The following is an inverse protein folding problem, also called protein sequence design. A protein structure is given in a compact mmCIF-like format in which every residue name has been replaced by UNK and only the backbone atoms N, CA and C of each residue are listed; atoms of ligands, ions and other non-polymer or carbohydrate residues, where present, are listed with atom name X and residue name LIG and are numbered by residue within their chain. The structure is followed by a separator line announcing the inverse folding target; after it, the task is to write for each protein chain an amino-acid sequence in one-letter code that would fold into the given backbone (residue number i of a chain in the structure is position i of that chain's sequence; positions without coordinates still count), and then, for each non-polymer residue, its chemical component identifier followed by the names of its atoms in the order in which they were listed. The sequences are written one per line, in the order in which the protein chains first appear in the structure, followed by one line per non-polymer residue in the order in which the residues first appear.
data_IF_682947285432
#
_entry.id   IF_682947285432
#
_cell.length_a   1.000
_cell.length_b   1.000
_cell.length_c   1.000
_cell.angle_alpha   90.00
_cell.angle_beta   90.00
_cell.angle_gamma   90.00
#
_symmetry.space_group_name_H-M   'P 1'
#
loop_
_entity.id
_entity.type
_entity.pdbx_description
1 polymer ?
#
# COMPACT_ATOMS: atom_id res chain seq x y z
N UNK A 1 31.25 -18.30 -19.61
CA UNK A 1 30.78 -17.42 -19.99
C UNK A 1 30.30 -17.35 -21.38
N UNK A 2 29.65 -16.96 -21.80
CA UNK A 2 28.78 -16.44 -23.57
C UNK A 2 29.94 -15.66 -24.33
N UNK A 3 30.48 -16.58 -25.11
CA UNK A 3 31.93 -16.04 -26.30
C UNK A 3 30.82 -15.16 -27.15
N UNK A 4 32.16 -14.13 -27.85
CA UNK A 4 31.46 -13.28 -28.27
C UNK A 4 30.55 -13.09 -29.49
N UNK A 5 30.37 -14.45 -30.41
CA UNK A 5 29.31 -14.71 -31.35
C UNK A 5 28.25 -15.13 -30.62
N UNK A 6 28.11 -15.98 -29.61
CA UNK A 6 26.95 -15.90 -28.94
C UNK A 6 25.94 -14.55 -27.98
N UNK A 7 27.15 -13.54 -27.65
CA UNK A 7 26.77 -12.25 -27.37
C UNK A 7 25.68 -11.49 -28.16
N UNK A 8 26.62 -11.67 -29.55
CA UNK A 8 26.12 -11.32 -30.54
C UNK A 8 24.71 -11.29 -31.18
N UNK A 9 24.75 -12.64 -31.38
CA UNK A 9 23.60 -13.70 -32.03
C UNK A 9 22.15 -13.41 -30.88
N UNK A 10 22.63 -13.75 -29.16
CA UNK A 10 21.86 -12.92 -28.29
C UNK A 10 20.92 -11.41 -28.61
N UNK A 11 21.86 -10.67 -29.04
CA UNK A 11 21.18 -9.24 -29.01
C UNK A 11 20.69 -9.11 -30.28
N UNK A 12 21.00 -9.71 -31.53
CA UNK A 12 20.51 -9.59 -32.71
C UNK A 12 18.93 -10.41 -32.55
N UNK A 13 18.74 -11.52 -31.95
CA UNK A 13 18.07 -12.24 -31.62
C UNK A 13 16.82 -11.27 -30.82
N UNK A 14 17.32 -10.76 -30.20
CA UNK A 14 16.13 -10.12 -28.71
C UNK A 14 15.55 -8.54 -29.23
N UNK A 15 16.70 -8.06 -29.93
CA UNK A 15 15.79 -6.87 -30.93
C UNK A 15 15.05 -6.93 -31.86
N UNK A 16 15.28 -7.88 -32.32
CA UNK A 16 13.67 -8.51 -33.85
C UNK A 16 12.66 -8.88 -32.48
N UNK A 17 12.99 -9.62 -31.70
CA UNK A 17 12.04 -9.67 -30.27
C UNK A 17 11.50 -8.75 -30.06
N UNK A 18 12.13 -7.46 -29.47
CA UNK A 18 11.29 -6.46 -28.89
C UNK A 18 10.41 -5.58 -29.91
N UNK A 19 11.06 -5.77 -31.03
CA UNK A 19 10.33 -5.03 -31.91
C UNK A 19 9.02 -5.38 -32.52
N UNK A 20 8.60 -6.72 -32.16
CA UNK A 20 7.66 -7.23 -32.34
C UNK A 20 6.62 -7.15 -31.31
N UNK A 21 7.16 -7.10 -30.04
CA UNK A 21 5.66 -6.58 -28.84
C UNK A 21 5.39 -5.40 -28.83
N UNK A 22 4.26 -4.59 -28.72
CA UNK A 22 3.78 -3.50 -28.32
C UNK A 22 4.37 -2.75 -26.98
N UNK A 23 4.68 -4.01 -25.62
CA UNK A 23 4.71 -3.24 -24.72
C UNK A 23 6.18 -3.98 -24.02
N UNK A 24 7.26 -2.94 -23.93
CA UNK A 24 8.29 -3.39 -23.32
C UNK A 24 8.42 -2.36 -22.56
N UNK A 25 8.96 -3.34 -20.81
CA UNK A 25 8.76 -2.84 -19.85
C UNK A 25 10.24 -3.27 -19.15
N UNK A 26 10.98 -2.20 -17.98
CA UNK A 26 11.95 -3.06 -17.34
C UNK A 26 11.34 -3.09 -15.60
N UNK A 27 11.71 -3.97 -15.27
CA UNK A 27 11.52 -4.52 -13.60
C UNK A 27 13.05 -4.85 -13.22
N UNK A 28 12.99 -4.04 -11.60
CA UNK A 28 14.50 -4.10 -11.24
C UNK A 28 14.47 -5.50 -10.62
N UNK A 29 15.53 -6.16 -10.61
CA UNK A 29 15.49 -7.36 -9.95
C UNK A 29 16.05 -7.30 -8.36
N UNK A 30 16.63 -6.21 -7.96
CA UNK A 30 16.88 -5.97 -6.74
C UNK A 30 16.38 -6.24 -5.55
N UNK A 31 16.50 -7.28 -4.52
CA UNK A 31 15.25 -7.64 -3.59
C UNK A 31 14.38 -8.53 -3.82
N UNK A 32 14.03 -8.99 -5.39
CA UNK A 32 13.34 -10.16 -5.60
C UNK A 32 13.95 -11.45 -5.49
N UNK A 33 12.95 -12.41 -4.51
CA UNK A 33 13.05 -13.83 -4.31
C UNK A 33 13.28 -14.34 -5.62
N UNK A 34 14.26 -15.18 -6.18
CA UNK A 34 14.37 -16.29 -7.17
C UNK A 34 12.69 -17.15 -7.30
N UNK A 35 12.27 -17.63 -6.18
CA UNK A 35 10.76 -18.09 -6.26
C UNK A 35 9.83 -17.38 -6.74
N UNK A 36 9.50 -16.08 -6.39
CA UNK A 36 9.10 -15.18 -6.70
C UNK A 36 8.75 -14.88 -8.92
N UNK A 37 10.38 -14.59 -8.61
CA UNK A 37 10.35 -14.63 -10.57
C UNK A 37 10.15 -15.64 -11.27
N UNK A 38 10.35 -16.91 -10.49
CA UNK A 38 9.91 -18.28 -11.16
C UNK A 38 8.13 -18.44 -11.18
N UNK A 39 7.86 -18.22 -9.98
CA UNK A 39 6.31 -18.34 -10.17
C UNK A 39 5.39 -17.41 -10.46
N UNK A 40 6.25 -16.30 -11.06
CA UNK A 40 5.69 -15.17 -11.90
C UNK A 40 5.98 -15.58 -13.64
N UNK A 41 6.97 -16.04 -13.23
CA UNK A 41 7.35 -16.69 -14.99
C UNK A 41 6.48 -17.84 -15.43
N UNK A 42 5.91 -18.27 -15.00
CA UNK A 42 5.24 -19.55 -15.05
C UNK A 42 3.91 -19.16 -15.32
N UNK A 43 3.00 -18.86 -13.83
CA UNK A 43 1.96 -17.70 -14.47
C UNK A 43 1.50 -17.07 -15.49
N UNK A 44 2.92 -16.08 -15.68
CA UNK A 44 2.18 -15.45 -17.12
C UNK A 44 2.90 -15.94 -18.07
N UNK A 45 3.37 -17.07 -18.47
CA UNK A 45 4.04 -17.55 -19.32
C UNK A 45 3.54 -17.16 -21.20
N UNK A 46 2.22 -16.93 -20.92
CA UNK A 46 1.74 -17.28 -22.28
C UNK A 46 1.32 -15.38 -22.51
N UNK A 47 1.63 -14.63 -21.32
CA UNK A 47 1.12 -12.89 -21.59
C UNK A 47 2.34 -12.69 -22.18
N UNK A 48 3.50 -12.68 -21.16
CA UNK A 48 4.68 -12.33 -21.05
C UNK A 48 6.24 -12.49 -21.45
N UNK A 49 6.94 -12.35 -21.92
CA UNK A 49 8.48 -12.83 -22.07
C UNK A 49 9.05 -11.88 -21.46
N UNK A 50 9.78 -12.27 -20.29
CA UNK A 50 10.66 -11.79 -19.64
C UNK A 50 12.17 -12.58 -20.38
N UNK A 51 13.24 -11.71 -20.40
CA UNK A 51 14.78 -11.05 -20.97
C UNK A 51 15.41 -10.92 -20.07
N UNK A 52 16.21 -11.89 -19.58
CA UNK A 52 17.02 -11.43 -18.10
C UNK A 52 18.43 -11.93 -18.64
N UNK A 53 19.32 -11.22 -18.22
CA UNK A 53 20.87 -11.46 -18.76
C UNK A 53 21.76 -9.57 -18.21
N UNK A 54 23.17 -9.92 -18.40
CA UNK A 54 24.32 -8.93 -18.16
C UNK A 54 23.45 -7.52 -18.68
N UNK A 55 23.38 -6.70 -17.96
CA UNK A 55 22.92 -5.69 -17.95
C UNK A 55 24.01 -4.47 -19.07
N UNK A 56 24.91 -5.05 -19.32
CA UNK A 56 25.68 -4.45 -20.65
C UNK A 56 25.65 -5.25 -22.29
N UNK A 57 24.71 -6.40 -22.20
CA UNK A 57 24.38 -7.12 -22.75
C UNK A 57 22.38 -6.37 -22.96
N UNK A 58 21.64 -6.20 -21.80
CA UNK A 58 20.08 -5.60 -22.27
C UNK A 58 20.85 -4.36 -22.51
N UNK A 59 21.36 -3.15 -22.17
CA UNK A 59 21.36 -2.33 -22.77
C UNK A 59 22.16 -1.94 -23.89
N UNK A 60 22.94 -3.05 -24.64
CA UNK A 60 22.40 -3.02 -26.19
C UNK A 60 21.66 -3.49 -27.27
N UNK A 61 20.57 -4.47 -26.14
CA UNK A 61 19.64 -5.00 -26.93
C UNK A 61 18.66 -3.59 -26.92
N UNK A 62 18.28 -3.32 -25.63
CA UNK A 62 17.68 -1.82 -25.92
C UNK A 62 18.32 -0.44 -26.88
N UNK A 63 18.97 -0.55 -26.88
CA UNK A 63 19.97 0.69 -27.83
C UNK A 63 19.49 0.19 -29.36
N UNK A 64 19.58 -0.56 -29.68
CA UNK A 64 19.21 -1.38 -30.90
C UNK A 64 17.84 -2.02 -31.14
N UNK A 65 17.06 -1.49 -30.92
CA UNK A 65 15.56 -1.23 -30.82
C UNK A 65 14.66 0.16 -31.03
N UNK A 66 13.67 0.55 -31.44
CA UNK A 66 13.20 1.74 -32.25
C UNK A 66 12.93 2.38 -30.91
N UNK A 67 12.15 1.53 -29.72
CA UNK A 67 11.41 2.07 -28.64
C UNK A 67 11.88 1.69 -27.42
N UNK A 68 13.60 1.35 -27.46
CA UNK A 68 14.29 0.83 -26.71
C UNK A 68 15.29 1.47 -25.75
N UNK A 69 15.39 2.82 -26.39
CA UNK A 69 16.96 3.76 -26.42
C UNK A 69 16.48 4.15 -25.11
N UNK A 70 15.32 4.99 -24.77
CA UNK A 70 14.80 5.84 -23.29
C UNK A 70 14.66 4.88 -22.02
N UNK A 71 14.98 3.71 -22.61
CA UNK A 71 14.46 2.60 -21.20
C UNK A 71 15.97 2.09 -21.19
N UNK A 72 17.17 2.36 -22.21
CA UNK A 72 18.47 1.66 -21.50
C UNK A 72 19.13 2.55 -20.77
N UNK A 73 18.53 4.02 -20.45
CA UNK A 73 19.35 5.00 -19.89
C UNK A 73 18.86 4.55 -18.48
N UNK A 74 17.84 4.29 -18.17
CA UNK A 74 17.14 4.13 -17.25
C UNK A 74 17.00 3.08 -15.91
N UNK A 75 17.96 1.75 -16.76
CA UNK A 75 18.09 0.45 -16.46
C UNK A 75 19.19 0.51 -15.36
N UNK A 76 18.62 0.40 -13.93
CA UNK A 76 19.34 0.44 -12.60
C UNK A 76 19.94 -1.12 -12.27
N UNK A 77 20.80 -1.31 -11.91
CA UNK A 77 21.42 -2.54 -11.51
C UNK A 77 21.21 -3.93 -11.70
N UNK A 78 20.78 -4.63 -11.13
CA UNK A 78 20.48 -6.37 -11.98
C UNK A 78 18.38 -6.33 -12.18
N UNK A 79 18.42 -6.08 -13.68
CA UNK A 79 16.95 -5.42 -14.41
C UNK A 79 16.78 -6.66 -14.98
N UNK A 80 15.49 -6.82 -15.90
CA UNK A 80 14.52 -7.83 -17.10
C UNK A 80 14.35 -7.17 -17.29
N UNK A 81 14.09 -7.40 -18.57
CA UNK A 81 13.08 -6.58 -19.71
C UNK A 81 11.76 -7.47 -19.77
N UNK A 82 10.95 -6.94 -19.94
CA UNK A 82 9.49 -7.40 -19.95
C UNK A 82 8.72 -7.53 -21.09
N UNK A 83 8.45 -8.11 -21.87
CA UNK A 83 7.52 -7.60 -23.70
C UNK A 83 6.10 -8.79 -23.05
N UNK A 84 5.45 -7.30 -23.46
CA UNK A 84 3.98 -8.09 -24.09
C UNK A 84 3.28 -7.47 -24.59
N UNK A 85 2.00 -7.82 -24.77
CA UNK A 85 0.62 -7.60 -26.10
C UNK A 85 -0.05 -7.18 -25.29
N UNK A 86 -0.20 -7.14 -24.16
CA UNK A 86 -1.36 -6.41 -23.13
C UNK A 86 -1.35 -5.71 -22.57
N UNK A 87 -2.48 -4.67 -22.08
CA UNK A 87 -2.56 -3.20 -21.59
C UNK A 87 -1.14 -3.28 -20.28
N UNK A 88 -0.86 -1.86 -20.37
CA UNK A 88 0.41 -1.74 -19.37
C UNK A 88 -0.34 -1.93 -17.86
N UNK A 89 -1.50 -1.78 -17.05
CA UNK A 89 -2.09 -1.63 -16.50
C UNK A 89 -2.71 -2.65 -15.74
N UNK A 90 -3.13 -3.49 -16.50
CA UNK A 90 -3.99 -4.75 -16.47
C UNK A 90 -2.91 -5.81 -15.75
N UNK A 91 -1.06 -5.58 -16.85
CA UNK A 91 0.32 -6.15 -16.74
C UNK A 91 0.11 -6.42 -15.00
N UNK A 92 -0.08 -5.13 -14.70
CA UNK A 92 0.94 -4.04 -13.54
C UNK A 92 0.10 -4.69 -12.19
N UNK A 93 -1.24 -4.66 -12.25
CA UNK A 93 -2.80 -5.81 -11.68
C UNK A 93 -1.95 -7.11 -11.32
N UNK A 94 -1.70 -7.52 -12.38
CA UNK A 94 -1.06 -9.14 -12.13
C UNK A 94 0.12 -9.53 -11.60
N UNK A 95 0.85 -8.76 -11.92
CA UNK A 95 2.45 -8.39 -11.41
C UNK A 95 2.13 -8.27 -9.75
N UNK A 96 1.35 -7.45 -9.57
CA UNK A 96 1.33 -6.77 -8.17
C UNK A 96 0.59 -7.81 -7.10
N UNK A 97 -0.89 -8.27 -8.22
CA UNK A 97 -1.46 -9.65 -7.31
C UNK A 97 -0.55 -11.03 -7.12
N UNK A 98 0.39 -11.17 -8.01
CA UNK A 98 1.28 -12.38 -7.68
C UNK A 98 2.35 -12.18 -6.32
N UNK A 99 1.73 -11.69 -5.00
CA UNK A 99 2.33 -10.99 -3.97
C UNK A 99 3.01 -12.51 -3.25
N UNK A 100 4.08 -12.85 -2.67
CA UNK A 100 5.04 -13.21 -1.90
C UNK A 100 5.33 -13.42 -0.65
N UNK A 101 4.49 -13.32 0.46
CA UNK A 101 6.04 -13.62 1.60
C UNK A 101 6.94 -13.74 1.99
N UNK A 102 7.50 -13.15 2.25
CA UNK A 102 9.25 -13.09 3.01
C UNK A 102 9.01 -12.86 4.21
N UNK A 103 10.01 -13.75 4.31
CA UNK A 103 10.96 -13.97 6.03
C UNK A 103 11.37 -12.26 6.01
N UNK A 104 11.20 -12.12 7.77
CA UNK A 104 11.75 -11.09 8.20
C UNK A 104 13.65 -11.27 7.91
N UNK A 105 14.70 -10.19 7.23
CA UNK A 105 15.84 -9.78 7.19
C UNK A 105 16.63 -9.00 8.80
N UNK A 106 17.26 -9.65 9.51
CA UNK A 106 18.15 -8.78 10.25
C UNK A 106 18.51 -7.44 9.42
N UNK A 107 18.54 -6.04 10.68
CA UNK A 107 18.20 -4.45 9.91
C UNK A 107 17.25 -3.88 8.78
N UNK A 108 16.56 -4.77 8.59
CA UNK A 108 15.33 -4.04 7.80
C UNK A 108 14.26 -3.57 8.18
N UNK A 109 13.93 -2.44 8.10
CA UNK A 109 12.91 -1.60 8.60
C UNK A 109 11.76 -2.57 8.09
N UNK A 110 10.44 -1.94 9.43
CA UNK A 110 9.55 -3.14 9.56
C UNK A 110 7.93 -2.64 8.80
N UNK A 111 7.58 -2.71 7.90
CA UNK A 111 6.50 -1.69 6.71
C UNK A 111 5.76 -1.70 7.59
N UNK A 112 4.85 -2.59 8.53
CA UNK A 112 4.00 -2.39 9.24
C UNK A 112 3.81 -2.97 10.52
N UNK A 113 3.66 -2.85 11.29
CA UNK A 113 3.27 -3.33 13.00
C UNK A 113 3.30 -4.82 13.09
N UNK A 114 4.45 -5.53 13.39
CA UNK A 114 4.48 -6.57 13.54
C UNK A 114 3.77 -7.69 15.22
N UNK A 115 2.74 -7.53 15.10
CA UNK A 115 1.87 -8.17 15.92
C UNK A 115 2.07 -9.71 16.14
N UNK A 116 2.20 -10.45 17.75
CA UNK A 116 2.60 -11.89 17.61
C UNK A 116 1.30 -12.25 18.71
N UNK A 117 0.05 -12.97 18.09
CA UNK A 117 -0.94 -13.04 19.29
C UNK A 117 -0.81 -14.28 20.40
N UNK A 118 -1.04 -14.47 20.87
CA UNK A 118 -1.07 -15.22 22.13
C UNK A 118 -2.31 -16.58 21.76
N UNK A 119 -1.44 -17.90 21.58
CA UNK A 119 -2.42 -18.75 21.28
C UNK A 119 -1.20 -20.32 21.75
N UNK A 120 -1.41 -21.08 21.22
CA UNK A 120 -0.36 -22.46 21.33
C UNK A 120 0.35 -22.33 20.08
N UNK A 121 1.28 -22.81 19.92
CA UNK A 121 2.72 -23.16 18.70
C UNK A 121 2.43 -24.11 18.92
N UNK A 122 2.94 -25.05 17.18
CA UNK A 122 3.18 -25.99 17.18
C UNK A 122 4.68 -26.57 17.08
N UNK A 123 5.48 -25.53 17.87
CA UNK A 123 6.70 -26.04 18.10
C UNK A 123 7.07 -26.37 19.49
N UNK A 124 7.92 -27.34 19.59
CA UNK A 124 8.50 -28.47 20.60
C UNK A 124 9.27 -27.43 21.62
N UNK A 125 9.77 -27.45 22.64
CA UNK A 125 10.10 -26.62 23.78
C UNK A 125 11.60 -27.30 23.04
N UNK A 126 12.59 -26.08 23.48
CA UNK A 126 14.21 -26.30 23.06
C UNK A 126 14.73 -25.07 22.65
N UNK A 127 15.12 -25.10 21.58
CA UNK A 127 16.28 -23.79 21.11
C UNK A 127 15.01 -22.56 20.77
N UNK A 128 13.82 -23.10 20.03
CA UNK A 128 12.69 -22.15 20.05
C UNK A 128 11.79 -21.53 21.27
N UNK A 129 12.09 -21.93 22.62
CA UNK A 129 12.07 -20.87 23.69
C UNK A 129 12.90 -20.38 23.63
N UNK A 130 14.14 -20.57 23.47
CA UNK A 130 15.11 -19.54 23.93
C UNK A 130 15.39 -18.47 22.88
N UNK A 131 15.12 -18.88 21.28
CA UNK A 131 14.96 -17.65 20.36
C UNK A 131 13.59 -16.43 20.83
N UNK A 132 12.78 -17.27 21.43
CA UNK A 132 11.54 -16.25 21.32
C UNK A 132 11.58 -15.80 22.61
N UNK A 133 12.25 -15.74 23.70
CA UNK A 133 12.76 -14.88 24.60
C UNK A 133 13.75 -14.10 24.66
N UNK A 134 14.87 -14.53 23.80
CA UNK A 134 15.62 -13.01 23.35
C UNK A 134 15.29 -12.06 22.12
N UNK A 135 13.92 -12.60 21.51
CA UNK A 135 13.27 -11.15 21.05
C UNK A 135 12.56 -10.74 22.07
N UNK A 136 11.91 -11.01 23.32
CA UNK A 136 11.56 -10.40 24.02
C UNK A 136 9.57 -11.20 24.23
N UNK A 137 9.43 -12.18 23.91
CA UNK A 137 8.69 -12.76 23.76
C UNK A 137 7.85 -13.80 24.90
N UNK A 138 7.51 -13.37 25.77
CA UNK A 138 6.72 -14.37 26.68
C UNK A 138 6.17 -15.58 26.52
N UNK A 139 6.81 -16.42 26.56
CA UNK A 139 6.44 -17.77 26.35
C UNK A 139 6.57 -18.96 28.05
N UNK A 140 5.14 -19.74 27.61
CA UNK A 140 5.11 -20.84 28.58
C UNK A 140 5.25 -22.09 28.05
N UNK A 141 5.25 -23.36 28.56
CA UNK A 141 5.31 -24.91 28.61
C UNK A 141 4.55 -25.02 28.54
N UNK A 142 3.44 -25.88 28.13
CA UNK A 142 2.02 -26.82 28.34
C UNK A 142 2.05 -27.75 27.14
N UNK A 143 1.82 -28.42 28.13
CA UNK A 143 1.40 -30.25 27.45
C UNK A 143 2.45 -30.55 26.52
N UNK A 144 3.56 -29.79 26.44
CA UNK A 144 5.05 -30.03 26.18
C UNK A 144 5.36 -29.65 24.53
N UNK A 145 4.04 -28.50 24.20
CA UNK A 145 4.25 -27.55 23.42
C UNK A 145 4.51 -26.00 24.06
N UNK A 146 5.28 -25.23 23.14
CA UNK A 146 5.33 -23.76 23.53
C UNK A 146 3.98 -22.66 22.99
N UNK A 147 3.73 -22.70 24.16
CA UNK A 147 2.22 -21.22 24.23
C UNK A 147 2.95 -19.80 24.50
N UNK A 148 2.58 -18.84 23.80
CA UNK A 148 2.72 -17.59 23.58
C UNK A 148 1.42 -17.06 24.89
N UNK A 149 2.16 -16.90 25.77
CA UNK A 149 1.45 -16.14 27.36
C UNK A 149 0.26 -14.78 26.83
N UNK A 150 0.91 -13.45 26.15
CA UNK A 150 0.62 -12.42 25.75
C UNK A 150 0.68 -12.07 24.49
N UNK A 151 0.02 -11.32 23.96
CA UNK A 151 0.17 -10.56 22.50
C UNK A 151 0.63 -9.59 22.72
N UNK A 152 1.52 -9.54 22.04
CA UNK A 152 2.51 -8.15 21.95
C UNK A 152 3.12 -7.98 20.58
N UNK A 153 3.09 -6.43 20.14
CA UNK A 153 3.99 -5.75 18.87
C UNK A 153 5.41 -5.97 19.30
N UNK A 154 5.93 -6.44 18.56
CA UNK A 154 6.98 -7.02 18.41
C UNK A 154 8.71 -6.15 17.76
N UNK A 155 7.53 -5.19 16.75
CA UNK A 155 8.50 -4.26 16.75
C UNK A 155 7.31 -3.30 15.60
N UNK A 156 7.31 -1.70 15.70
CA UNK A 156 6.69 -1.29 15.69
C UNK A 156 7.04 -0.47 14.30
N UNK A 157 6.13 -0.35 13.54
CA UNK A 157 6.35 0.30 12.10
C UNK A 157 7.99 1.28 12.15
N UNK A 158 8.24 0.78 10.94
CA UNK A 158 9.62 1.88 10.75
C UNK A 158 10.49 1.89 11.55
N UNK A 159 10.44 0.79 12.54
CA UNK A 159 11.70 0.33 13.29
C UNK A 159 12.47 -0.82 12.68
N UNK A 160 13.70 -0.80 13.03
CA UNK A 160 14.62 -1.88 12.77
C UNK A 160 14.74 -3.17 13.58
N UNK A 161 14.73 -4.19 12.63
CA UNK A 161 14.20 -5.44 13.08
C UNK A 161 15.84 -6.23 13.54
N UNK A 162 16.13 -6.72 14.93
CA UNK A 162 16.94 -7.20 15.79
C UNK A 162 17.25 -8.78 14.77
N UNK A 163 17.95 -8.86 15.11
CA UNK A 163 19.24 -10.11 14.91
C UNK A 163 17.80 -11.37 15.31
N UNK A 164 17.68 -11.24 16.87
CA UNK A 164 16.97 -11.87 17.29
C UNK A 164 15.76 -12.16 17.55
N UNK A 165 14.88 -10.73 16.86
CA UNK A 165 13.38 -10.82 16.59
C UNK A 165 13.44 -11.42 14.73
N UNK A 166 14.27 -11.60 14.05
CA UNK A 166 14.21 -12.27 12.77
C UNK A 166 14.17 -13.39 13.08
N UNK A 167 14.75 -14.18 13.94
CA UNK A 167 15.00 -15.36 14.04
C UNK A 167 13.69 -15.94 14.95
N UNK A 168 13.22 -15.40 15.96
CA UNK A 168 11.92 -15.55 16.14
C UNK A 168 10.59 -15.75 15.40
N UNK A 169 10.64 -14.69 14.49
CA UNK A 169 9.70 -14.19 13.10
C UNK A 169 9.72 -15.72 12.86
N UNK A 170 11.08 -16.40 12.03
CA UNK A 170 11.14 -17.54 11.28
C UNK A 170 11.10 -18.79 11.97
N UNK A 171 11.61 -18.97 13.75
CA UNK A 171 10.99 -20.37 14.03
C UNK A 171 9.00 -19.86 14.27
N UNK A 172 8.87 -18.91 14.23
CA UNK A 172 7.05 -18.74 14.26
C UNK A 172 6.47 -18.77 12.81
N UNK A 173 7.35 -18.78 11.40
CA UNK A 173 6.94 -19.25 10.34
C UNK A 173 6.11 -17.38 9.90
N UNK A 174 6.32 -16.24 10.80
CA UNK A 174 5.54 -15.19 10.23
C UNK A 174 6.21 -14.64 9.24
N UNK A 175 6.05 -14.27 8.26
CA UNK A 175 6.55 -13.78 6.87
C UNK A 175 6.05 -12.30 6.99
N UNK A 176 6.55 -11.09 7.29
CA UNK A 176 5.91 -9.41 7.23
C UNK A 176 5.74 -8.94 6.40
N UNK A 177 6.92 -9.50 5.27
CA UNK A 177 7.42 -8.82 4.01
C UNK A 177 6.44 -9.63 2.70
N UNK A 178 6.02 -8.50 2.15
CA UNK A 178 5.06 -9.16 1.05
C UNK A 178 6.48 -8.55 -0.06
N UNK A 179 6.21 -9.34 -0.84
CA UNK A 179 7.56 -8.87 -2.37
C UNK A 179 6.38 -9.25 -4.07
N UNK A 180 6.04 -8.37 -4.40
CA UNK A 180 5.95 -7.86 -5.87
C UNK A 180 6.94 -7.97 -6.48
N UNK A 181 6.40 -8.02 -7.47
CA UNK A 181 7.10 -7.36 -8.76
C UNK A 181 6.48 -6.16 -9.22
N UNK A 182 7.51 -5.32 -9.22
CA UNK A 182 6.96 -3.98 -9.59
C UNK A 182 7.90 -3.39 -10.67
N UNK A 183 7.10 -3.35 -11.75
CA UNK A 183 7.84 -2.70 -13.39
C UNK A 183 7.98 -1.06 -12.66
N UNK A 184 9.44 -0.72 -13.09
CA UNK A 184 9.72 0.66 -12.58
C UNK A 184 9.24 1.47 -13.83
N UNK A 185 9.34 1.18 -15.21
CA UNK A 185 8.89 1.59 -16.32
C UNK A 185 8.56 0.73 -17.40
N UNK A 186 7.42 1.53 -18.22
CA UNK A 186 6.54 0.25 -18.92
C UNK A 186 6.70 1.79 -20.43
N UNK A 187 7.12 1.20 -21.49
CA UNK A 187 6.14 1.87 -22.79
C UNK A 187 5.74 1.36 -23.78
N UNK A 188 4.42 1.38 -24.09
CA UNK A 188 3.68 1.33 -24.48
C UNK A 188 3.21 2.37 -25.80
N UNK A 189 2.97 1.40 -27.30
CA UNK A 189 2.66 2.28 -28.06
C UNK A 189 3.70 4.06 -28.07
N UNK A 190 4.79 3.94 -27.85
CA UNK A 190 5.03 5.29 -27.76
C UNK A 190 5.22 6.08 -26.48
N UNK A 191 4.37 6.13 -25.67
CA UNK A 191 3.57 6.70 -24.17
C UNK A 191 4.64 5.69 -22.83
N UNK A 192 5.11 6.44 -22.53
CA UNK A 192 5.90 6.06 -21.13
C UNK A 192 5.09 6.07 -20.13
N UNK A 193 4.94 5.12 -19.27
CA UNK A 193 4.63 4.90 -18.06
C UNK A 193 5.17 5.00 -16.53
N UNK A 194 5.63 5.43 -15.90
CA UNK A 194 6.21 5.46 -14.58
C UNK A 194 5.73 4.78 -13.94
N UNK A 195 6.75 3.75 -12.40
CA UNK A 195 5.96 2.98 -11.74
C UNK A 195 4.54 3.87 -11.19
N UNK A 196 4.97 5.21 -10.73
CA UNK A 196 3.62 6.06 -9.79
C UNK A 196 2.53 6.20 -10.68
N UNK A 197 2.45 6.20 -11.80
CA UNK A 197 1.18 6.54 -12.68
C UNK A 197 0.01 4.82 -12.61
N UNK A 198 0.72 3.65 -12.13
CA UNK A 198 0.67 2.52 -11.96
C UNK A 198 -0.58 2.67 -10.87
N UNK A 199 0.02 2.99 -9.83
CA UNK A 199 -0.39 2.97 -8.50
C UNK A 199 -1.78 3.79 -7.85
N UNK A 200 -2.56 4.68 -9.46
CA UNK A 200 -3.73 5.29 -9.50
C UNK A 200 -4.92 4.15 -9.43
N UNK A 201 -5.46 3.86 -8.65
CA UNK A 201 -6.23 2.83 -8.25
C UNK A 201 -8.13 4.11 -8.63
N UNK A 202 -8.93 2.99 -9.13
CA UNK A 202 -10.40 4.07 -9.47
C UNK A 202 -10.77 4.68 -8.41
N UNK A 203 -10.71 3.75 -7.09
CA UNK A 203 -11.05 4.15 -5.82
C UNK A 203 -10.55 5.06 -5.15
N UNK A 204 -8.69 5.67 -5.23
CA UNK A 204 -7.84 6.42 -4.69
C UNK A 204 -8.90 7.80 -5.51
N UNK A 205 -8.99 7.64 -6.68
CA UNK A 205 -9.08 8.82 -7.86
C UNK A 205 -10.56 9.17 -7.33
N UNK A 206 -11.52 8.49 -7.03
CA UNK A 206 -12.98 8.44 -6.77
C UNK A 206 -12.72 9.41 -5.28
N UNK A 207 -11.77 9.13 -4.60
CA UNK A 207 -11.98 9.85 -2.80
C UNK A 207 -11.31 11.08 -3.34
N UNK A 208 -9.93 11.18 -3.78
CA UNK A 208 -9.48 12.42 -3.78
C UNK A 208 -10.51 13.58 -5.04
N UNK A 209 -11.30 13.13 -5.94
CA UNK A 209 -12.04 14.07 -6.57
C UNK A 209 -13.42 14.14 -5.45
N UNK A 210 -14.01 13.07 -4.47
CA UNK A 210 -14.98 13.56 -3.26
C UNK A 210 -14.44 14.88 -2.24
N UNK A 211 -12.83 14.88 -1.99
CA UNK A 211 -12.39 15.25 -1.37
C UNK A 211 -11.94 16.42 -1.69
N UNK A 212 -11.89 17.05 -3.08
CA UNK A 212 -11.09 18.06 -3.76
C UNK A 212 -12.87 18.78 -3.63
N UNK A 213 -14.28 17.93 -3.89
CA UNK A 213 -15.25 18.63 -3.98
C UNK A 213 -15.61 19.66 -2.62
N UNK A 214 -15.68 18.77 -1.62
CA UNK A 214 -15.51 19.10 0.07
C UNK A 214 -14.88 19.84 0.09
N UNK A 215 -13.70 20.01 -0.03
CA UNK A 215 -13.02 21.31 -0.03
C UNK A 215 -13.02 22.55 -0.74
N UNK A 216 -13.69 22.71 -1.72
CA UNK A 216 -14.30 23.64 -2.64
C UNK A 216 -15.45 23.91 -2.09
N UNK A 217 -16.53 23.44 -1.91
CA UNK A 217 -17.83 23.72 -1.06
C UNK A 217 -17.56 24.37 0.56
N UNK A 218 -16.26 23.71 1.00
CA UNK A 218 -16.04 24.66 2.35
C UNK A 218 -15.18 25.91 2.09
N UNK A 219 -14.78 26.12 0.95
CA UNK A 219 -14.18 27.35 0.34
C UNK A 219 -15.52 28.78 -0.06
N UNK A 220 -16.28 27.98 -0.69
CA UNK A 220 -17.35 28.33 -0.77
C UNK A 220 -18.15 28.88 -0.25
N UNK A 221 -18.88 27.87 1.01
CA UNK A 221 -19.31 28.41 2.07
C UNK A 221 -18.44 30.02 2.88
N UNK A 222 -17.09 29.68 3.31
CA UNK A 222 -16.44 30.57 4.30
C UNK A 222 -16.29 32.00 2.99
N UNK A 223 -16.24 31.85 1.99
CA UNK A 223 -16.24 32.86 1.28
C UNK A 223 -17.63 33.33 0.88
N UNK A 224 -18.61 33.04 1.52
CA UNK A 224 -20.10 33.15 1.74
C UNK A 224 -20.83 33.29 0.15
N UNK A 225 -20.57 32.23 -0.60
CA UNK A 225 -20.49 32.07 -2.54
C UNK A 225 -21.87 31.42 -2.07
N UNK A 226 -22.83 31.92 -2.75
CA UNK A 226 -24.33 31.54 -2.84
C UNK A 226 -24.44 31.20 -4.44
N UNK A 227 -24.85 29.43 -3.97
CA UNK A 227 -24.31 28.61 -5.60
C UNK A 227 -25.67 27.78 -5.12
N UNK A 228 -26.01 26.37 -6.08
CA UNK A 228 -27.09 25.99 -6.03
C UNK A 228 -26.66 24.67 -4.79
N UNK A 229 -24.86 24.21 -4.18
CA UNK A 229 -25.37 23.49 -3.66
C UNK A 229 -24.69 24.11 -2.49
N UNK A 230 -24.56 25.28 -2.03
CA UNK A 230 -24.27 26.07 -0.60
C UNK A 230 -25.65 26.18 -0.37
N UNK A 231 -26.91 27.38 -0.86
CA UNK A 231 -27.40 27.56 -0.41
C UNK A 231 -28.80 27.17 0.61
N UNK A 232 -28.59 25.45 0.66
CA UNK A 232 -29.74 25.05 1.34
C UNK A 232 -28.63 25.26 2.96
N UNK A 233 -27.58 25.18 2.72
CA UNK A 233 -26.66 25.08 4.11
C UNK A 233 -26.91 26.60 4.62
N UNK A 234 -26.77 27.61 3.87
CA UNK A 234 -26.96 29.35 4.60
C UNK A 234 -28.38 29.48 4.91
N UNK A 235 -29.69 29.07 4.56
CA UNK A 235 -30.72 29.21 4.91
C UNK A 235 -30.84 27.68 5.65
N UNK A 236 -30.21 26.92 6.32
CA UNK A 236 -30.39 25.94 7.35
C UNK A 236 -29.31 26.94 8.35
N UNK A 237 -28.38 27.29 8.32
CA UNK A 237 -27.60 28.35 9.38
C UNK A 237 -27.91 29.11 9.90
N UNK A 238 -28.98 30.26 8.97
CA UNK A 238 -29.52 31.46 9.01
C UNK A 238 -30.64 31.54 10.08
N UNK A 239 -30.92 30.20 9.69
CA UNK A 239 -32.34 29.98 10.97
C UNK A 239 -31.68 28.81 11.94
N UNK A 240 -31.05 28.54 11.86
CA UNK A 240 -30.15 28.26 13.66
C UNK A 240 -30.01 29.44 14.39
N UNK A 241 -29.03 30.10 13.39
CA UNK A 241 -28.88 31.45 14.59
C UNK A 241 -30.01 32.56 14.89
N UNK A 242 -31.02 32.31 13.85
CA UNK A 242 -31.93 33.40 14.20
C UNK A 242 -32.73 32.41 15.11
N UNK A 243 -32.75 30.91 15.41
CA UNK A 243 -33.17 30.06 16.81
C UNK A 243 -32.46 30.55 17.80
N UNK A 244 -31.28 30.49 17.88
CA UNK A 244 -30.45 30.70 18.95
C UNK A 244 -30.98 31.94 19.71
N UNK A 245 -30.68 33.23 18.60
CA UNK A 245 -30.34 34.65 19.06
C UNK A 245 -31.89 34.74 19.56
N UNK A 246 -32.64 33.95 19.48
CA UNK A 246 -34.38 33.61 19.96
C UNK A 246 -34.28 33.73 21.06
N UNK A 247 -34.16 32.14 21.19
CA UNK A 247 -33.66 31.62 22.81
C UNK A 247 -33.05 32.27 23.82
N UNK A 248 -31.55 33.24 23.37
CA UNK A 248 -30.94 33.78 24.21
C UNK A 248 -31.96 35.41 24.13
N UNK A 249 -32.82 36.17 23.43
CA UNK A 249 -32.89 36.99 23.72
C UNK A 249 -34.55 36.70 24.70
N UNK A 250 -35.05 35.65 24.61
CA UNK A 250 -36.44 34.57 25.40
C UNK A 250 -37.87 35.52 24.81
N UNK A 251 -37.36 35.57 23.53
CA UNK A 251 -38.14 36.40 23.24
C UNK A 251 -39.61 35.09 22.65
N UNK A 252 -40.77 35.49 23.31
CA UNK A 252 -42.13 34.85 23.51
C UNK A 252 -42.94 34.16 22.10
N UNK A 253 -42.36 33.89 21.21
CA UNK A 253 -42.63 33.11 19.99
C UNK A 253 -43.30 31.62 19.93
N UNK A 254 -43.53 31.20 18.89
CA UNK A 254 -44.85 30.03 19.04
C UNK A 254 -43.21 28.80 18.72
N UNK A 255 -42.72 29.45 17.48
CA UNK A 255 -41.61 28.52 17.29
C UNK A 255 -40.24 28.58 18.32
N UNK A 256 -40.13 29.45 19.09
CA UNK A 256 -39.46 29.55 20.17
C UNK A 256 -39.50 28.98 21.54
N UNK A 257 -40.95 28.87 21.87
CA UNK A 257 -41.41 28.49 23.24
C UNK A 257 -40.85 27.34 23.38
N UNK A 258 -40.96 26.35 22.71
CA UNK A 258 -40.90 24.55 23.17
C UNK A 258 -39.25 24.64 23.18
N UNK A 259 -38.26 25.15 22.79
CA UNK A 259 -37.05 24.81 22.88
C UNK A 259 -36.49 25.87 24.32
N UNK A 260 -37.05 26.98 24.55
CA UNK A 260 -37.37 27.27 25.86
C UNK A 260 -37.48 26.64 26.96
N UNK A 261 -39.05 26.05 27.02
CA UNK A 261 -39.09 25.33 27.75
C UNK A 261 -38.19 23.94 27.89
N UNK A 262 -37.82 22.97 26.40
CA UNK A 262 -37.05 22.25 26.95
C UNK A 262 -36.01 22.38 27.37
N UNK A 263 -35.03 23.74 27.13
CA UNK A 263 -33.56 24.26 27.58
C UNK A 263 -34.09 24.46 29.17
N UNK A 264 -35.09 24.78 29.63
CA UNK A 264 -35.59 25.09 31.06
C UNK A 264 -35.57 23.78 31.66
N UNK A 265 -36.27 22.45 31.22
CA UNK A 265 -36.51 21.22 31.43
C UNK A 265 -34.58 20.73 31.72
N UNK A 266 -33.89 20.97 30.57
CA UNK A 266 -32.74 20.23 30.70
C UNK A 266 -31.58 20.65 31.98
N UNK A 267 -32.36 22.57 32.15
CA UNK A 267 -31.16 23.02 33.36
C UNK A 267 -31.67 22.28 34.78
N UNK A 268 -33.19 22.15 34.81
CA UNK A 268 -33.80 21.84 36.14
C UNK A 268 -33.25 20.09 36.30
N UNK A 269 -33.33 19.26 35.62
CA UNK A 269 -32.54 18.38 35.20
C UNK A 269 -31.15 18.21 35.68
N UNK A 270 -30.37 18.76 35.57
CA UNK A 270 -28.95 19.55 35.23
C UNK A 270 -29.01 19.74 36.70
N UNK A 271 -29.65 20.74 37.26
CA UNK A 271 -29.22 20.85 39.00
C UNK A 271 -29.68 19.76 39.70
N UNK A 272 -30.99 19.01 39.43
CA UNK A 272 -31.28 17.89 40.14
C UNK A 272 -30.67 16.82 40.73
N UNK A 273 -29.53 16.56 39.29
CA UNK A 273 -28.63 15.37 39.36
C UNK A 273 -27.60 16.32 39.79
N UNK A 274 -27.34 17.24 40.38
CA UNK A 274 -26.46 17.89 41.33
C UNK A 274 -26.66 17.49 43.12
N UNK A 275 -27.64 18.04 42.81
CA UNK A 275 -28.06 18.55 44.38
C UNK A 275 -28.64 16.74 45.16
N UNK A 276 -28.89 16.14 44.35
CA UNK A 276 -28.79 14.53 44.51
C UNK A 276 -27.71 13.25 44.52
N UNK A 277 -26.42 14.33 44.72
CA UNK A 277 -25.22 13.73 44.82
C UNK A 277 -24.68 14.25 46.00
#
# INVERSE_FOLDING_TARGET
MLTLEQKKKFVQEHVKLIDSYKLIGVVPLNGIPDRLLQSSRNNMRSEVKFITGKKSLLVKVLEGSKNGKVLAKMLDGTSAIILSNSNPFELYKKFTASTIKLAAKPSQLAPEDIHISSGETTLQPGQAVTELKSAGIDVKIDKGKVVIAKDKVLVPKGSTITLAVAKALHTLDIMPFKASIEPSIMISEGLRYTGDVFKINTESVSKDIADAFAKALAISYEGKLINRYTIERFIANAYNEAMTLGVEAKVPDTGIMEKLVENASLHANALNSKLNK
#
